data_IF_856667570609
#
_entry.id   IF_856667570609
#
_cell.length_a   1.000
_cell.length_b   1.000
_cell.length_c   1.000
_cell.angle_alpha   90.00
_cell.angle_beta   90.00
_cell.angle_gamma   90.00
#
_symmetry.space_group_name_H-M   'P 1'
#
loop_
_entity.id
_entity.type
_entity.pdbx_description
1 polymer ?
#
# COMPACT_ATOMS: atom_id res chain seq x y z
N UNK A 1 -12.39 -30.03 -52.66
CA UNK A 1 -12.75 -28.74 -52.39
C UNK A 1 -11.13 -28.23 -51.67
N UNK A 2 -10.61 -27.56 -51.92
CA UNK A 2 -9.35 -27.61 -51.16
C UNK A 2 -9.97 -26.52 -49.63
N UNK A 3 -9.70 -26.56 -48.77
CA UNK A 3 -10.07 -25.55 -47.49
C UNK A 3 -8.68 -24.46 -47.29
N UNK A 4 -9.14 -23.64 -47.47
CA UNK A 4 -8.13 -22.40 -47.44
C UNK A 4 -7.45 -22.53 -46.13
N UNK A 5 -5.86 -22.86 -46.09
CA UNK A 5 -5.06 -22.37 -44.72
C UNK A 5 -5.14 -21.26 -43.73
N UNK A 6 -5.93 -21.38 -42.89
CA UNK A 6 -6.28 -20.32 -41.82
C UNK A 6 -4.79 -20.50 -41.24
N UNK A 7 -3.93 -19.82 -41.51
CA UNK A 7 -3.03 -19.33 -40.78
C UNK A 7 -3.32 -18.81 -39.19
N UNK A 8 -3.06 -19.19 -38.52
CA UNK A 8 -2.94 -18.69 -37.10
C UNK A 8 -2.53 -17.29 -37.08
N UNK A 9 -3.22 -16.12 -36.64
CA UNK A 9 -2.61 -15.28 -36.71
C UNK A 9 -1.79 -15.12 -35.36
N UNK A 10 -0.55 -15.18 -35.76
CA UNK A 10 0.54 -15.13 -34.26
C UNK A 10 0.35 -13.12 -34.54
N UNK A 11 0.09 -13.13 -33.08
CA UNK A 11 0.87 -11.19 -33.54
C UNK A 11 2.08 -11.50 -33.65
N UNK A 12 2.70 -10.07 -34.23
CA UNK A 12 3.18 -10.14 -34.25
C UNK A 12 5.16 -10.47 -33.28
N UNK A 13 5.24 -11.26 -33.14
CA UNK A 13 6.08 -12.03 -31.93
C UNK A 13 7.22 -11.30 -31.55
N UNK A 14 7.59 -10.16 -32.12
CA UNK A 14 8.61 -9.37 -32.37
C UNK A 14 9.06 -8.35 -31.05
N UNK A 15 7.54 -8.52 -30.17
CA UNK A 15 8.04 -7.56 -28.60
C UNK A 15 7.19 -8.75 -27.29
N UNK A 16 7.50 -9.69 -27.66
CA UNK A 16 6.68 -10.60 -26.61
C UNK A 16 6.86 -10.62 -25.63
N UNK A 17 7.73 -9.83 -24.49
CA UNK A 17 8.10 -9.61 -23.23
C UNK A 17 7.42 -8.16 -22.77
N UNK A 18 6.94 -7.36 -23.98
CA UNK A 18 6.17 -6.26 -23.62
C UNK A 18 4.52 -6.44 -23.10
N UNK A 19 3.86 -6.70 -23.79
CA UNK A 19 2.84 -6.62 -22.87
C UNK A 19 2.74 -7.75 -21.50
N UNK A 20 3.36 -8.74 -20.61
CA UNK A 20 3.57 -9.25 -19.91
C UNK A 20 4.15 -8.01 -19.06
N UNK A 21 4.79 -7.31 -19.71
CA UNK A 21 5.72 -6.37 -18.33
C UNK A 21 4.68 -4.96 -18.23
N UNK A 22 3.32 -4.88 -19.54
CA UNK A 22 2.71 -3.43 -18.91
C UNK A 22 1.65 -3.87 -18.41
N UNK A 23 1.44 -5.23 -18.19
CA UNK A 23 0.15 -6.41 -17.54
C UNK A 23 0.86 -5.95 -16.04
N UNK A 24 2.04 -6.52 -15.43
CA UNK A 24 2.56 -6.52 -14.47
C UNK A 24 2.63 -4.82 -13.80
N UNK A 25 3.01 -4.06 -14.77
CA UNK A 25 3.27 -2.25 -14.57
C UNK A 25 1.49 -2.45 -13.81
N UNK A 26 0.55 -2.62 -14.32
CA UNK A 26 -0.75 -2.16 -14.30
C UNK A 26 -1.41 -2.81 -13.06
N UNK A 27 -0.96 -4.07 -12.61
CA UNK A 27 -1.45 -4.27 -11.33
C UNK A 27 -0.81 -3.47 -9.85
N UNK A 28 0.18 -2.24 -10.27
CA UNK A 28 0.10 -1.30 -9.05
C UNK A 28 -0.26 -0.20 -9.47
N UNK A 29 -1.02 0.35 -10.52
CA UNK A 29 -1.36 1.54 -10.89
C UNK A 29 -2.59 1.87 -10.65
N UNK A 30 -3.26 3.17 -10.05
CA UNK A 30 -4.13 3.71 -9.75
C UNK A 30 -5.48 3.41 -10.50
N UNK A 31 -6.75 2.85 -10.68
CA UNK A 31 -7.64 2.82 -11.59
C UNK A 31 -8.05 3.81 -12.25
N UNK A 32 -8.06 5.19 -11.54
CA UNK A 32 -8.51 6.64 -12.66
C UNK A 32 -8.13 6.87 -13.94
N UNK A 33 -6.26 6.58 -13.24
CA UNK A 33 -5.72 6.69 -14.72
C UNK A 33 -5.14 5.48 -15.56
N UNK A 34 -5.08 4.29 -15.21
CA UNK A 34 -4.67 3.63 -15.52
C UNK A 34 -4.12 3.08 -16.97
N UNK A 35 -5.34 2.85 -17.51
CA UNK A 35 -5.04 3.16 -18.92
C UNK A 35 -4.55 3.52 -19.94
N UNK A 36 -4.85 5.11 -19.68
CA UNK A 36 -4.05 6.08 -19.93
C UNK A 36 -2.40 6.04 -20.00
N UNK A 37 -2.16 5.65 -18.83
CA UNK A 37 -0.96 5.35 -18.49
C UNK A 37 -0.04 4.48 -19.06
N UNK A 38 -0.66 3.14 -19.17
CA UNK A 38 0.03 1.84 -19.78
C UNK A 38 -0.39 2.21 -21.13
N UNK A 39 -1.09 2.82 -21.50
CA UNK A 39 -1.01 3.30 -23.15
C UNK A 39 -0.08 4.45 -23.59
N UNK A 40 0.76 5.17 -22.86
CA UNK A 40 1.53 6.22 -22.99
C UNK A 40 3.13 5.40 -22.65
N UNK A 41 2.70 4.63 -21.89
CA UNK A 41 4.16 3.59 -21.42
C UNK A 41 4.57 2.88 -22.49
N UNK A 42 3.28 1.94 -23.15
CA UNK A 42 3.44 0.64 -23.99
C UNK A 42 4.03 1.42 -24.97
N UNK A 43 3.43 3.04 -25.70
CA UNK A 43 3.95 3.80 -26.90
C UNK A 43 5.72 4.05 -26.74
N UNK A 44 5.71 4.37 -25.82
CA UNK A 44 7.37 5.01 -25.58
C UNK A 44 7.95 3.86 -25.28
N UNK A 45 7.76 2.62 -24.55
CA UNK A 45 8.89 0.91 -24.99
C UNK A 45 8.60 0.10 -26.15
N UNK A 46 7.51 0.59 -27.03
CA UNK A 46 7.47 -0.06 -28.34
C UNK A 46 8.22 0.95 -29.40
N UNK A 47 8.47 2.40 -29.29
CA UNK A 47 8.98 3.30 -30.18
C UNK A 47 10.68 2.73 -29.61
N UNK A 48 11.03 2.78 -28.34
CA UNK A 48 12.53 2.63 -28.10
C UNK A 48 13.16 0.88 -28.36
N UNK A 49 12.25 0.13 -28.81
CA UNK A 49 12.33 -1.22 -29.13
C UNK A 49 12.71 -1.13 -30.63
N UNK A 50 11.57 -0.26 -31.40
CA UNK A 50 11.66 -0.14 -32.98
C UNK A 50 13.18 0.51 -32.94
N UNK A 51 13.38 1.57 -32.47
CA UNK A 51 14.44 2.29 -32.67
C UNK A 51 16.08 1.16 -32.50
N UNK A 52 15.84 0.10 -31.65
CA UNK A 52 17.05 -0.47 -31.42
C UNK A 52 16.95 -1.39 -32.41
N UNK A 53 15.96 -2.05 -32.66
CA UNK A 53 15.46 -3.07 -34.15
C UNK A 53 16.76 -2.16 -34.80
N UNK A 54 16.36 -1.54 -35.29
CA UNK A 54 17.15 -0.28 -36.60
C UNK A 54 17.92 0.16 -36.24
N UNK A 55 18.67 0.01 -35.05
CA UNK A 55 20.28 0.38 -34.91
C UNK A 55 20.96 -0.99 -34.86
N UNK A 56 20.35 -2.19 -34.35
CA UNK A 56 21.06 -3.60 -35.07
C UNK A 56 20.84 -3.92 -36.02
N UNK A 57 19.94 -3.71 -36.89
CA UNK A 57 20.17 -4.18 -38.17
C UNK A 57 19.19 -6.10 -38.04
N UNK A 58 18.40 -6.05 -37.21
CA UNK A 58 17.96 -7.33 -36.83
C UNK A 58 17.14 -6.74 -35.80
N UNK A 59 15.64 -8.16 -35.90
CA UNK A 59 14.95 -8.40 -34.86
C UNK A 59 15.42 -8.35 -33.83
N UNK A 60 14.72 -8.19 -32.24
CA UNK A 60 15.30 -7.93 -31.02
C UNK A 60 15.29 -9.61 -30.26
N UNK A 61 16.30 -9.93 -30.16
CA UNK A 61 16.38 -11.41 -29.35
C UNK A 61 15.40 -11.30 -27.95
N UNK A 62 14.74 -12.52 -26.93
CA UNK A 62 14.25 -12.09 -25.97
C UNK A 62 15.08 -11.67 -24.83
N UNK A 63 16.40 -11.50 -24.93
CA UNK A 63 17.49 -11.48 -23.98
C UNK A 63 17.37 -10.09 -24.04
N UNK A 64 17.30 -9.63 -25.14
CA UNK A 64 17.80 -8.58 -25.14
C UNK A 64 16.22 -7.07 -25.08
N UNK A 65 15.63 -7.47 -25.21
CA UNK A 65 13.75 -7.27 -24.93
C UNK A 65 13.94 -7.29 -23.11
N UNK A 66 14.71 -8.45 -22.43
CA UNK A 66 14.72 -8.61 -21.29
C UNK A 66 15.83 -7.63 -20.44
N UNK A 67 16.91 -7.32 -21.79
CA UNK A 67 17.59 -6.49 -21.30
C UNK A 67 17.21 -5.00 -21.10
N UNK A 68 16.41 -4.50 -22.12
CA UNK A 68 15.90 -3.27 -22.57
C UNK A 68 14.92 -2.89 -20.82
N UNK A 69 13.68 -3.83 -20.57
CA UNK A 69 13.14 -3.57 -19.44
C UNK A 69 13.94 -3.88 -18.35
N UNK A 70 14.95 -4.60 -18.35
CA UNK A 70 15.65 -4.55 -16.82
C UNK A 70 15.99 -3.33 -16.75
N UNK A 71 16.25 -2.25 -18.01
CA UNK A 71 17.40 -1.29 -17.80
C UNK A 71 15.94 -0.09 -17.36
N UNK A 72 14.55 -0.21 -17.65
CA UNK A 72 13.65 0.66 -17.60
C UNK A 72 13.33 0.61 -16.21
N UNK A 73 13.80 -0.67 -15.66
CA UNK A 73 13.39 -1.09 -13.80
C UNK A 73 12.18 -1.93 -13.52
N UNK A 74 12.09 -2.39 -12.71
CA UNK A 74 11.38 -2.86 -11.92
C UNK A 74 9.90 -2.59 -12.20
N UNK A 75 8.80 -3.33 -12.70
CA UNK A 75 7.51 -2.58 -12.80
C UNK A 75 6.73 -1.91 -11.48
N UNK A 76 6.72 -2.22 -10.38
CA UNK A 76 6.06 -1.37 -9.31
C UNK A 76 7.10 -0.19 -9.12
N UNK A 77 8.18 -0.07 -9.20
CA UNK A 77 9.16 1.01 -9.45
C UNK A 77 8.29 2.11 -10.43
N UNK A 78 8.45 1.75 -11.91
CA UNK A 78 7.97 2.64 -12.97
C UNK A 78 6.39 2.92 -12.91
N UNK A 79 5.43 1.55 -11.78
CA UNK A 79 4.25 2.26 -11.15
C UNK A 79 3.93 3.46 -10.43
N UNK A 80 4.91 3.64 -9.42
CA UNK A 80 5.49 3.99 -8.67
C UNK A 80 5.54 5.92 -9.24
N UNK A 81 6.27 5.71 -9.86
CA UNK A 81 6.57 7.14 -10.70
C UNK A 81 5.21 7.80 -11.01
N UNK A 82 4.38 7.28 -11.54
CA UNK A 82 3.13 7.99 -11.73
C UNK A 82 2.00 7.56 -10.91
N UNK A 83 2.35 7.78 -9.53
CA UNK A 83 1.63 7.96 -8.86
C UNK A 83 1.91 9.20 -7.79
N UNK A 84 0.52 9.85 -7.37
CA UNK A 84 0.61 10.94 -7.00
C UNK A 84 1.36 11.06 -5.68
N UNK A 85 2.60 11.65 -5.80
CA UNK A 85 3.36 12.57 -4.64
C UNK A 85 2.43 13.03 -3.45
N UNK A 86 1.54 12.10 -2.82
CA UNK A 86 0.24 13.21 -2.40
C UNK A 86 0.58 12.77 -0.38
N UNK A 87 1.99 12.17 -0.17
CA UNK A 87 1.85 11.87 1.03
C UNK A 87 3.05 11.94 1.40
N UNK A 88 3.61 12.83 2.86
CA UNK A 88 4.64 13.21 3.60
C UNK A 88 4.73 11.75 4.42
N UNK A 89 3.79 10.54 4.34
CA UNK A 89 4.38 9.56 4.69
C UNK A 89 4.28 8.61 3.66
N UNK A 90 5.38 7.98 3.26
CA UNK A 90 5.73 7.51 1.85
C UNK A 90 4.62 6.34 1.86
N UNK A 91 5.34 5.24 0.72
CA UNK A 91 4.48 3.99 0.66
C UNK A 91 3.05 3.44 1.77
N UNK A 92 2.96 3.57 3.14
CA UNK A 92 2.36 3.58 3.85
C UNK A 92 1.30 4.39 4.31
N UNK A 93 0.91 5.52 3.31
CA UNK A 93 0.05 6.32 3.63
C UNK A 93 -1.20 5.46 3.47
N UNK A 94 -1.75 4.45 2.55
CA UNK A 94 -2.98 3.91 2.37
C UNK A 94 -2.83 2.95 3.53
N UNK A 95 -1.94 2.48 4.00
CA UNK A 95 -2.36 1.85 5.31
C UNK A 95 -3.15 2.41 6.16
N UNK A 96 -1.96 3.54 6.63
CA UNK A 96 -2.16 4.29 7.73
C UNK A 96 -3.87 5.23 7.65
N UNK A 97 -4.05 5.05 6.22
CA UNK A 97 -5.63 5.98 5.58
C UNK A 97 -6.53 5.00 6.63
N UNK A 98 -6.18 4.07 6.01
CA UNK A 98 -7.57 3.05 6.11
C UNK A 98 -7.45 2.22 7.91
N UNK A 99 -6.13 2.12 8.48
CA UNK A 99 -6.28 2.27 10.18
C UNK A 99 -6.62 3.23 10.49
N UNK A 100 -6.94 4.62 10.12
CA UNK A 100 -7.32 5.86 10.92
C UNK A 100 -8.80 5.57 10.58
N UNK A 101 -9.60 5.38 10.00
CA UNK A 101 -10.98 5.36 9.75
C UNK A 101 -11.47 3.63 9.76
N UNK A 102 -10.42 2.72 10.05
CA UNK A 102 -11.61 1.94 11.06
C UNK A 102 -11.17 1.70 12.43
N UNK A 103 -9.96 2.16 13.17
CA UNK A 103 -9.56 2.25 14.60
C UNK A 103 -10.51 3.91 15.30
N UNK A 104 -10.54 4.46 14.62
CA UNK A 104 -11.01 5.74 14.92
C UNK A 104 -12.47 5.37 16.04
N UNK A 105 -13.23 4.66 14.93
CA UNK A 105 -15.07 5.20 15.39
C UNK A 105 -14.67 3.85 16.92
N UNK A 106 -14.06 2.51 16.90
CA UNK A 106 -13.71 1.33 17.97
C UNK A 106 -13.11 2.75 19.02
N UNK A 107 -12.54 3.41 19.09
CA UNK A 107 -11.47 4.29 20.14
C UNK A 107 -12.47 4.95 20.44
N UNK A 108 -13.18 5.69 19.71
CA UNK A 108 -14.39 6.60 20.16
C UNK A 108 -15.43 5.97 21.66
N UNK A 109 -15.46 4.48 20.76
CA UNK A 109 -16.77 4.01 21.57
C UNK A 109 -16.09 3.36 23.07
N UNK A 110 -15.00 2.52 22.80
CA UNK A 110 -14.26 2.32 23.99
C UNK A 110 -14.18 3.61 25.13
N UNK A 111 -13.09 4.84 24.99
CA UNK A 111 -13.31 6.13 25.57
C UNK A 111 -14.61 6.34 25.77
N UNK A 112 -16.07 6.18 25.23
CA UNK A 112 -17.29 6.65 25.86
C UNK A 112 -17.63 5.88 26.99
N UNK A 113 -17.43 4.02 26.59
CA UNK A 113 -17.67 3.06 27.66
C UNK A 113 -16.81 3.57 29.09
N UNK A 114 -15.78 3.99 28.76
CA UNK A 114 -14.94 3.25 29.79
C UNK A 114 -15.30 4.96 30.97
N UNK A 115 -15.35 5.59 30.76
CA UNK A 115 -15.97 6.78 30.76
C UNK A 115 -17.14 7.03 31.79
N UNK A 116 -18.66 6.19 30.88
CA UNK A 116 -19.85 5.64 30.95
C UNK A 116 -19.54 4.73 32.83
N UNK A 117 -18.31 3.47 32.18
CA UNK A 117 -18.30 2.72 33.45
C UNK A 117 -17.84 3.04 34.87
N UNK A 118 -16.52 4.28 34.74
CA UNK A 118 -16.39 5.39 35.74
C UNK A 118 -17.18 5.83 36.66
N UNK A 119 -18.10 6.62 35.91
CA UNK A 119 -19.23 6.85 36.41
C UNK A 119 -20.13 6.34 37.61
N UNK A 120 -20.08 4.71 36.90
CA UNK A 120 -20.77 4.22 38.29
C UNK A 120 -20.17 3.53 38.94
N UNK A 121 -18.49 3.22 38.53
CA UNK A 121 -17.85 2.79 39.51
C UNK A 121 -16.72 3.57 40.60
N UNK A 122 -16.60 5.11 40.29
CA UNK A 122 -16.51 6.06 40.96
C UNK A 122 -17.08 7.37 40.99
N UNK A 123 -18.14 7.51 41.42
CA UNK A 123 -19.59 8.81 41.17
C UNK A 123 -18.46 9.89 42.15
N UNK A 124 -17.47 9.95 43.15
CA UNK A 124 -16.98 10.88 43.36
C UNK A 124 -15.37 11.67 42.80
N UNK A 125 -15.01 10.75 41.47
CA UNK A 125 -13.76 11.20 40.63
C UNK A 125 -14.35 12.49 39.94
N UNK A 126 -15.55 13.06 39.98
CA UNK A 126 -15.44 13.90 39.17
C UNK A 126 -16.74 13.86 38.40
N UNK A 127 -17.44 15.66 37.90
CA UNK A 127 -18.50 15.39 36.86
C UNK A 127 -18.56 14.90 35.77
N UNK A 128 -19.43 14.14 35.00
CA UNK A 128 -19.56 13.95 34.21
C UNK A 128 -19.22 14.57 32.63
N UNK A 129 -19.77 15.96 32.69
CA UNK A 129 -19.18 16.91 32.10
C UNK A 129 -17.32 17.14 31.92
N UNK A 130 -16.71 17.08 32.84
CA UNK A 130 -15.60 16.98 32.93
C UNK A 130 -14.94 15.89 32.42
N UNK A 131 -15.48 14.76 32.46
CA UNK A 131 -15.01 13.29 31.42
C UNK A 131 -15.32 13.14 30.64
N UNK A 132 -16.35 13.65 30.12
CA UNK A 132 -16.68 13.82 28.74
C UNK A 132 -15.66 14.73 28.12
N UNK A 133 -15.19 15.59 28.99
CA UNK A 133 -14.55 16.77 28.36
C UNK A 133 -12.95 16.48 27.86
N UNK A 134 -12.81 15.05 28.44
CA UNK A 134 -11.55 14.08 28.27
C UNK A 134 -11.29 13.19 27.07
N UNK A 135 -12.17 13.05 26.01
CA UNK A 135 -12.60 11.96 25.24
C UNK A 135 -11.78 12.99 23.95
N UNK A 136 -11.71 14.13 23.35
CA UNK A 136 -10.85 14.88 22.62
C UNK A 136 -9.70 14.42 23.00
N UNK A 137 -9.34 14.86 23.63
CA UNK A 137 -7.40 14.59 24.44
C UNK A 137 -7.41 12.94 24.11
N UNK A 138 -7.92 11.97 24.70
CA UNK A 138 -7.39 10.50 24.31
C UNK A 138 -7.78 10.21 22.55
N UNK A 139 -8.48 11.44 21.79
CA UNK A 139 -8.78 10.98 20.21
C UNK A 139 -7.36 11.69 19.63
N UNK A 140 -6.90 13.06 20.10
CA UNK A 140 -5.64 13.82 19.45
C UNK A 140 -4.23 13.09 20.23
N UNK A 141 -4.51 11.74 21.36
CA UNK A 141 -3.50 11.24 21.57
C UNK A 141 -3.41 10.18 20.80
N UNK A 142 -4.10 9.12 20.30
CA UNK A 142 -4.66 8.21 19.53
C UNK A 142 -3.72 9.31 18.32
N UNK A 143 -4.57 9.50 17.57
CA UNK A 143 -3.80 10.34 15.97
C UNK A 143 -2.33 10.31 16.06
N UNK A 144 -2.17 11.10 17.45
CA UNK A 144 -0.55 11.69 17.72
C UNK A 144 0.48 10.56 17.91
N UNK A 145 -0.14 9.40 18.24
CA UNK A 145 0.82 8.50 18.63
C UNK A 145 0.55 7.43 17.08
N UNK A 146 -0.21 7.28 16.84
CA UNK A 146 -0.66 6.57 15.62
C UNK A 146 -0.07 7.08 14.45
N UNK A 147 -0.08 8.34 14.05
CA UNK A 147 1.08 9.24 13.16
C UNK A 147 2.39 9.13 13.35
N UNK A 148 2.98 9.18 14.64
CA UNK A 148 4.30 8.74 14.80
C UNK A 148 5.00 7.90 14.78
N UNK A 149 4.19 6.54 15.28
CA UNK A 149 4.28 5.04 15.10
C UNK A 149 4.40 4.72 13.43
N UNK A 150 3.43 5.24 11.98
CA UNK A 150 3.65 5.41 11.00
C UNK A 150 4.39 5.91 10.29
N UNK A 151 5.06 6.97 10.61
CA UNK A 151 6.01 8.11 10.21
C UNK A 151 7.84 7.01 10.56
N UNK A 152 7.58 6.40 12.12
CA UNK A 152 8.35 5.70 12.14
C UNK A 152 8.79 4.83 11.69
N UNK A 153 7.76 3.72 10.91
CA UNK A 153 7.35 2.85 10.13
C UNK A 153 8.38 3.19 8.65
N UNK A 154 7.71 4.15 7.87
CA UNK A 154 7.82 4.49 7.14
C UNK A 154 9.22 5.08 6.81
N UNK A 155 9.80 5.73 7.78
CA UNK A 155 11.62 6.24 8.13
C UNK A 155 11.94 5.00 7.86
N UNK A 156 11.58 4.09 8.78
CA UNK A 156 13.08 2.97 8.82
C UNK A 156 12.62 1.91 7.60
N UNK A 157 11.39 1.43 7.08
CA UNK A 157 11.32 1.09 5.45
C UNK A 157 12.12 1.79 4.19
N UNK A 158 11.79 3.16 4.48
CA UNK A 158 12.42 3.68 3.52
C UNK A 158 14.10 3.81 4.08
N UNK A 159 14.43 3.63 4.68
CA UNK A 159 15.90 3.66 5.26
C UNK A 159 16.60 2.63 5.22
N UNK A 160 16.27 0.99 5.67
CA UNK A 160 16.40 0.04 6.21
C UNK A 160 16.06 -1.25 5.22
N UNK A 161 15.25 -0.56 4.41
CA UNK A 161 14.33 -1.58 3.19
C UNK A 161 14.20 -1.21 1.54
N UNK A 162 14.20 0.00 1.86
CA UNK A 162 13.92 0.82 0.46
C UNK A 162 15.27 0.85 -0.48
N UNK A 163 15.87 0.32 0.14
CA UNK A 163 17.35 0.52 -0.50
C UNK A 163 17.72 -0.61 -0.82
N UNK A 164 17.57 -2.05 -0.39
CA UNK A 164 18.00 -3.32 -0.38
C UNK A 164 16.71 -4.45 -0.85
N UNK A 165 15.71 -4.49 -1.33
CA UNK A 165 14.82 -5.50 -1.35
C UNK A 165 14.09 -5.18 -2.50
N UNK A 166 13.36 -4.08 -3.68
CA UNK A 166 12.98 -4.14 -3.92
C UNK A 166 13.58 -4.36 -5.89
N UNK A 167 14.53 -3.72 -5.65
CA UNK A 167 15.66 -3.94 -6.64
C UNK A 167 16.87 -5.03 -6.95
N UNK A 168 17.62 -5.57 -6.30
CA UNK A 168 18.15 -6.32 -6.36
C UNK A 168 18.41 -7.49 -7.15
N UNK A 169 17.20 -8.51 -7.67
CA UNK A 169 17.58 -9.13 -8.49
C UNK A 169 16.16 -9.25 -9.39
N UNK A 170 15.56 -8.18 -9.88
CA UNK A 170 14.50 -8.45 -10.72
C UNK A 170 14.82 -8.89 -12.41
N UNK A 171 14.33 -10.40 -12.77
CA UNK A 171 14.48 -10.89 -14.04
C UNK A 171 12.84 -10.78 -14.81
N UNK A 172 13.50 -10.45 -15.68
CA UNK A 172 12.18 -9.80 -16.60
C UNK A 172 11.64 -11.07 -18.14
N UNK A 173 13.10 -12.04 -17.45
CA UNK A 173 12.02 -13.52 -18.35
C UNK A 173 11.40 -14.51 -17.52
N UNK A 174 11.10 -14.20 -16.26
CA UNK A 174 10.17 -15.02 -15.57
C UNK A 174 8.63 -14.16 -16.01
N UNK A 175 8.53 -13.02 -16.24
CA UNK A 175 7.42 -12.24 -17.02
C UNK A 175 6.64 -13.22 -18.06
N UNK A 176 7.37 -14.54 -18.64
CA UNK A 176 6.84 -15.12 -19.42
C UNK A 176 6.47 -16.30 -18.73
N UNK A 177 6.90 -16.87 -17.97
CA UNK A 177 6.40 -17.94 -16.86
C UNK A 177 5.32 -18.00 -16.18
N UNK A 178 4.63 -16.16 -16.27
CA UNK A 178 3.69 -16.34 -15.49
C UNK A 178 2.40 -16.22 -16.65
N UNK A 179 1.68 -16.99 -17.10
CA UNK A 179 0.61 -16.67 -17.68
C UNK A 179 -0.41 -15.62 -16.91
N UNK A 180 -1.24 -14.76 -17.69
CA UNK A 180 -2.27 -13.80 -17.72
C UNK A 180 -2.94 -14.96 -16.40
N UNK A 181 -3.21 -14.88 -15.04
CA UNK A 181 -4.38 -15.18 -14.50
C UNK A 181 -5.44 -14.29 -14.52
N UNK A 182 -6.47 -15.04 -14.87
CA UNK A 182 -7.82 -14.28 -15.12
C UNK A 182 -8.24 -13.66 -13.92
N UNK A 183 -8.03 -11.69 -14.29
CA UNK A 183 -8.63 -10.78 -13.35
C UNK A 183 -9.68 -11.03 -12.75
N UNK A 184 -9.91 -12.04 -11.37
CA UNK A 184 -11.16 -12.27 -10.74
C UNK A 184 -11.19 -10.50 -10.54
N UNK A 185 -12.05 -9.79 -11.20
CA UNK A 185 -12.76 -8.53 -10.78
C UNK A 185 -13.66 -8.95 -9.20
N UNK A 186 -13.91 -8.64 -8.22
CA UNK A 186 -15.01 -8.47 -7.24
C UNK A 186 -14.48 -8.75 -6.47
N UNK A 187 -13.02 -9.65 -5.71
CA UNK A 187 -12.72 -9.08 -4.60
C UNK A 187 -11.88 -7.88 -3.74
N UNK A 188 -12.54 -7.35 -3.32
CA UNK A 188 -11.91 -6.34 -2.37
C UNK A 188 -10.25 -7.18 -1.93
N UNK A 189 -9.07 -7.04 -2.22
CA UNK A 189 -8.03 -7.67 -1.20
C UNK A 189 -8.76 -7.39 0.03
N UNK A 190 -9.37 -8.67 0.80
CA UNK A 190 -8.80 -8.32 2.48
C UNK A 190 -6.91 -8.54 2.47
N UNK A 191 -6.43 -7.68 3.35
CA UNK A 191 -5.17 -7.57 3.35
C UNK A 191 -5.14 -8.03 4.77
N UNK A 192 -5.31 -9.11 5.25
CA UNK A 192 -5.44 -9.82 6.61
C UNK A 192 -4.24 -9.49 7.51
N UNK A 193 -3.11 -9.13 6.90
CA UNK A 193 -1.32 -8.90 7.57
C UNK A 193 -1.97 -7.38 8.10
N UNK A 194 -2.56 -6.68 7.31
CA UNK A 194 -2.82 -5.38 7.38
C UNK A 194 -4.24 -5.24 8.89
N UNK A 195 -4.95 -5.65 8.84
CA UNK A 195 -5.80 -5.89 9.57
C UNK A 195 -5.45 -6.70 10.89
N UNK A 196 -4.32 -7.27 10.83
CA UNK A 196 -3.78 -7.88 12.06
C UNK A 196 -2.78 -6.96 12.89
N UNK A 197 -1.74 -6.24 11.72
CA UNK A 197 -1.30 -4.90 12.45
C UNK A 197 -2.25 -3.81 12.81
N UNK A 198 -3.22 -3.11 12.44
CA UNK A 198 -3.83 -2.33 12.91
C UNK A 198 -4.55 -3.05 13.87
N UNK A 199 -4.75 -4.43 14.15
CA UNK A 199 -5.60 -4.66 15.53
C UNK A 199 -4.60 -4.65 16.35
N UNK A 200 -3.23 -5.07 16.25
CA UNK A 200 -2.08 -5.16 17.55
C UNK A 200 -1.70 -3.77 17.42
N UNK A 201 -1.55 -2.71 16.99
CA UNK A 201 -1.49 -1.30 17.14
C UNK A 201 -2.66 -0.81 17.92
N UNK A 202 -3.59 -1.40 17.88
CA UNK A 202 -4.66 -0.47 18.59
C UNK A 202 -4.94 -1.49 20.05
N UNK A 203 -4.95 -2.52 19.63
CA UNK A 203 -4.12 -3.83 21.07
C UNK A 203 -3.23 -3.30 21.56
N UNK A 204 -2.20 -2.79 21.06
CA UNK A 204 -1.01 -2.47 22.31
C UNK A 204 -0.99 -0.60 22.87
N UNK A 205 -1.91 -0.39 22.06
CA UNK A 205 -2.47 1.02 22.48
C UNK A 205 -3.03 0.80 23.70
N UNK A 206 -4.27 0.18 23.53
CA UNK A 206 -5.25 -0.36 24.33
C UNK A 206 -4.66 -0.60 25.77
N UNK A 207 -3.50 -1.20 25.60
CA UNK A 207 -2.77 -2.21 26.72
C UNK A 207 -1.97 -1.11 27.19
N UNK A 208 -1.22 -0.02 26.72
CA UNK A 208 -0.32 1.12 26.85
C UNK A 208 -0.87 1.96 27.89
N UNK A 209 -2.41 2.54 27.71
CA UNK A 209 -3.39 3.36 28.45
C UNK A 209 -3.42 3.52 29.55
N UNK A 210 -3.71 2.19 30.34
CA UNK A 210 -3.27 1.70 31.85
C UNK A 210 -2.33 1.55 32.29
N UNK A 211 -1.23 1.58 31.62
CA UNK A 211 0.56 1.53 32.28
C UNK A 211 0.78 3.17 32.04
N UNK A 212 0.38 3.78 31.24
CA UNK A 212 0.47 5.56 31.42
C UNK A 212 -1.05 6.22 32.42
N UNK A 213 -0.87 5.81 33.68
CA UNK A 213 -1.97 6.79 34.23
C UNK A 213 -2.54 8.11 34.03
N UNK A 214 -0.96 8.87 33.69
CA UNK A 214 -1.14 10.34 33.49
C UNK A 214 -1.79 10.39 31.65
N UNK A 215 -1.99 9.64 31.39
CA UNK A 215 -2.81 10.12 29.88
C UNK A 215 -4.25 9.69 30.09
N UNK A 216 -5.38 9.05 31.51
CA UNK A 216 -6.27 8.90 31.33
C UNK A 216 -6.77 9.28 32.49
N UNK A 217 -6.26 9.79 33.65
CA UNK A 217 -6.40 9.85 34.61
C UNK A 217 -5.38 11.46 35.31
N UNK A 218 -5.70 12.30 34.84
CA UNK A 218 -5.35 13.50 35.97
C UNK A 218 -6.86 13.90 36.56
N UNK A 219 -6.68 13.27 37.34
CA UNK A 219 -7.37 13.49 38.77
C UNK A 219 -7.18 12.93 40.15
N UNK A 220 -7.68 13.24 41.13
CA UNK A 220 -7.45 12.19 42.38
C UNK A 220 -7.76 10.53 42.43
N UNK A 221 -8.22 10.55 40.91
CA UNK A 221 -8.01 8.91 41.27
C UNK A 221 -6.58 8.44 40.26
N UNK A 222 -5.94 9.12 40.41
CA UNK A 222 -4.40 8.58 40.00
C UNK A 222 -3.45 7.68 40.71
N UNK A 223 -4.39 8.27 42.48
CA UNK A 223 -3.69 7.16 43.47
C UNK A 223 -4.02 6.39 44.18
N UNK A 224 -5.29 5.35 43.15
CA UNK A 224 -6.00 4.34 43.40
C UNK A 224 -5.20 3.44 43.12
N UNK A 225 -4.31 3.08 41.95
CA UNK A 225 -3.43 2.55 41.65
C UNK A 225 -1.90 2.50 41.49
#
# INVERSE_FOLDING_TARGET
>A
MNQPNTEPIDPPTTFAMLMPYLAAVGKHLPTPRKNDILAELGANLLDAMEDREEELGHPLTLEEQAAMLRAHGHPFEVAMRYQPQRALIGPLFGIYWYTLKRATPLVILFAFATQLMLAFVSPESGSLMYRLGMVPYVLFLFWAVTTAVFAGLDYGVTHYVGAMRLTAQWDPMKLLQEQPRPVLHGVAPKHPIVDLIADAVALLWLVAVPHFPVLLFFGPAARLF
#
